data_IF_751033012352
#
_entry.id   IF_751033012352
#
_cell.length_a   1.000
_cell.length_b   1.000
_cell.length_c   1.000
_cell.angle_alpha   90.00
_cell.angle_beta   90.00
_cell.angle_gamma   90.00
#
_symmetry.space_group_name_H-M   'P 1'
#
loop_
_entity.id
_entity.type
_entity.pdbx_description
1 polymer ?
#
# COMPACT_ATOMS: atom_id res chain seq x y z
N UNK A 1 -40.88 18.79 -8.17
CA UNK A 1 -41.29 17.91 -7.18
C UNK A 1 -41.69 16.51 -7.67
N UNK A 2 -40.71 15.94 -7.85
CA UNK A 2 -40.71 14.51 -9.10
C UNK A 2 -41.55 13.72 -8.50
N UNK A 3 -43.05 13.38 -8.72
CA UNK A 3 -43.37 12.56 -8.79
C UNK A 3 -43.21 11.17 -9.19
N UNK A 4 -42.37 10.02 -8.32
CA UNK A 4 -42.27 8.72 -8.46
C UNK A 4 -43.18 7.65 -8.43
N UNK A 5 -43.22 7.06 -9.66
CA UNK A 5 -44.55 6.30 -10.00
C UNK A 5 -44.05 5.07 -9.00
N UNK A 6 -45.49 4.59 -8.40
CA UNK A 6 -45.57 3.01 -8.11
C UNK A 6 -45.10 1.99 -8.53
N UNK A 7 -44.70 1.93 -9.89
CA UNK A 7 -44.21 0.60 -10.52
C UNK A 7 -42.55 0.88 -10.24
N UNK A 8 -42.10 2.19 -10.02
CA UNK A 8 -40.71 2.09 -9.97
C UNK A 8 -40.22 1.08 -8.62
N UNK A 9 -41.10 1.50 -7.44
CA UNK A 9 -40.71 1.02 -6.14
C UNK A 9 -41.08 -0.54 -6.10
N UNK A 10 -42.03 -0.73 -6.52
CA UNK A 10 -42.12 -2.46 -6.65
C UNK A 10 -41.38 -3.35 -7.84
N UNK A 11 -40.30 -2.93 -8.82
CA UNK A 11 -39.81 -3.44 -9.08
C UNK A 11 -38.24 -3.48 -8.47
N UNK A 12 -37.96 -2.00 -7.89
CA UNK A 12 -37.03 -2.31 -6.64
C UNK A 12 -36.92 -3.34 -5.59
N UNK A 13 -38.39 -3.71 -4.86
CA UNK A 13 -39.03 -4.00 -3.83
C UNK A 13 -38.36 -5.93 -4.33
N UNK A 14 -38.70 -6.14 -5.79
CA UNK A 14 -38.76 -7.13 -5.98
C UNK A 14 -37.36 -7.64 -6.35
N UNK A 15 -36.40 -6.65 -6.57
CA UNK A 15 -34.91 -6.99 -7.20
C UNK A 15 -34.01 -7.58 -6.13
N UNK A 16 -34.96 -6.63 -4.85
CA UNK A 16 -33.68 -7.13 -4.02
C UNK A 16 -34.00 -7.94 -3.13
N UNK A 17 -35.28 -8.33 -2.97
CA UNK A 17 -35.86 -10.19 -2.38
C UNK A 17 -35.47 -10.80 -3.44
N UNK A 18 -35.04 -10.94 -4.28
CA UNK A 18 -34.97 -11.77 -5.28
C UNK A 18 -33.40 -12.33 -4.88
N UNK A 19 -32.41 -10.71 -4.69
CA UNK A 19 -31.21 -11.17 -4.59
C UNK A 19 -30.69 -11.62 -2.76
N UNK A 20 -31.66 -11.41 -2.02
CA UNK A 20 -31.48 -11.77 -0.50
C UNK A 20 -31.98 -12.97 -0.33
N UNK A 21 -32.66 -14.14 -1.50
CA UNK A 21 -33.08 -14.98 -1.54
C UNK A 21 -31.96 -15.94 -2.26
N UNK A 22 -31.23 -15.65 -3.00
CA UNK A 22 -30.35 -15.86 -3.81
C UNK A 22 -28.49 -16.16 -2.65
N UNK A 23 -28.56 -15.13 -2.41
CA UNK A 23 -27.81 -15.10 -0.74
C UNK A 23 -27.85 -15.81 -0.24
N UNK A 24 -29.20 -16.31 0.34
CA UNK A 24 -29.19 -16.96 1.63
C UNK A 24 -29.08 -18.49 0.52
N UNK A 25 -29.65 -18.76 -0.37
CA UNK A 25 -29.29 -20.11 -1.20
C UNK A 25 -28.10 -20.58 -0.97
N UNK A 26 -27.43 -19.90 -1.52
CA UNK A 26 -25.95 -20.01 -1.89
C UNK A 26 -25.27 -20.46 -0.40
N UNK A 27 -25.36 -19.83 0.57
CA UNK A 27 -25.01 -20.18 2.01
C UNK A 27 -25.39 -21.23 2.44
N UNK A 28 -26.35 -22.07 2.16
CA UNK A 28 -26.62 -23.06 2.95
C UNK A 28 -26.35 -24.62 2.23
N UNK A 29 -25.56 -24.28 1.02
CA UNK A 29 -25.28 -25.65 0.01
C UNK A 29 -23.84 -25.85 -0.03
N UNK A 30 -23.24 -24.81 0.23
CA UNK A 30 -21.64 -25.08 0.13
C UNK A 30 -20.47 -24.81 1.42
N UNK A 31 -21.39 -25.03 2.27
CA UNK A 31 -20.93 -24.28 3.89
C UNK A 31 -20.56 -26.34 4.23
N UNK A 32 -21.21 -27.67 3.92
CA UNK A 32 -21.30 -28.60 4.41
C UNK A 32 -20.06 -29.38 4.02
N UNK A 33 -19.44 -28.85 2.14
CA UNK A 33 -18.72 -29.43 2.01
C UNK A 33 -17.01 -29.06 1.40
N UNK A 34 -16.53 -28.35 2.45
CA UNK A 34 -15.20 -27.40 2.71
C UNK A 34 -14.73 -28.00 4.02
N UNK A 35 -15.68 -29.00 4.93
CA UNK A 35 -14.58 -28.76 6.07
C UNK A 35 -13.89 -30.25 6.46
N UNK A 36 -13.99 -31.04 5.63
CA UNK A 36 -13.17 -32.44 5.48
C UNK A 36 -11.50 -32.04 5.36
N UNK A 37 -10.54 -31.52 6.57
CA UNK A 37 -9.58 -32.10 6.09
C UNK A 37 -8.73 -30.76 6.13
N UNK A 38 -8.99 -29.49 6.23
CA UNK A 38 -7.91 -28.53 6.28
C UNK A 38 -7.74 -27.68 7.47
N UNK A 39 -6.70 -27.67 8.11
CA UNK A 39 -6.54 -27.00 9.46
C UNK A 39 -7.04 -25.58 9.24
N UNK A 40 -8.33 -25.18 9.82
CA UNK A 40 -8.84 -23.95 10.30
C UNK A 40 -7.27 -23.03 10.81
N UNK A 41 -6.92 -22.06 9.68
CA UNK A 41 -5.40 -21.61 10.55
C UNK A 41 -6.60 -20.50 10.85
N UNK A 42 -6.33 -20.24 12.27
CA UNK A 42 -6.65 -18.98 12.87
C UNK A 42 -6.07 -17.93 12.83
N UNK A 43 -5.87 -16.65 11.85
CA UNK A 43 -5.19 -15.94 11.77
C UNK A 43 -4.96 -15.79 13.05
N UNK A 44 -4.25 -16.12 13.91
CA UNK A 44 -3.87 -15.15 15.75
C UNK A 44 -2.89 -13.79 15.19
N UNK A 45 -3.38 -12.86 15.52
CA UNK A 45 -2.95 -11.38 15.69
C UNK A 45 -1.76 -11.50 16.31
N UNK A 46 -0.59 -11.35 15.79
CA UNK A 46 0.51 -11.68 16.63
C UNK A 46 1.75 -10.17 16.30
N UNK A 47 2.37 -10.13 17.46
CA UNK A 47 3.55 -8.86 17.20
C UNK A 47 4.78 -9.54 15.76
N UNK A 48 4.68 -8.54 14.82
CA UNK A 48 6.15 -9.32 14.54
C UNK A 48 7.23 -9.23 15.49
N UNK A 49 8.36 -10.01 15.08
CA UNK A 49 9.41 -10.30 16.13
C UNK A 49 10.17 -9.08 15.46
N UNK A 50 10.78 -8.02 16.20
CA UNK A 50 11.52 -7.26 16.28
C UNK A 50 13.47 -8.02 15.87
N UNK A 51 13.83 -7.68 15.08
CA UNK A 51 15.65 -8.36 14.36
C UNK A 51 16.54 -7.95 15.31
N UNK A 52 17.23 -8.84 16.04
CA UNK A 52 18.09 -8.39 16.85
C UNK A 52 19.36 -7.24 16.54
N UNK A 53 19.71 -7.10 14.79
CA UNK A 53 20.63 -6.02 14.58
C UNK A 53 19.73 -5.33 13.10
N UNK A 54 19.64 -4.52 12.75
CA UNK A 54 19.55 -3.71 11.57
C UNK A 54 20.30 -2.57 11.03
N UNK A 55 20.85 -2.02 10.15
CA UNK A 55 21.65 -1.19 9.26
C UNK A 55 20.45 -0.11 8.52
N UNK A 56 20.65 0.55 8.22
CA UNK A 56 20.72 1.03 7.22
C UNK A 56 22.16 2.25 6.11
N UNK A 57 22.08 2.09 4.84
CA UNK A 57 23.20 1.70 4.11
C UNK A 57 24.60 1.41 4.76
N UNK A 58 24.69 0.84 5.31
CA UNK A 58 25.71 -0.04 6.18
C UNK A 58 25.94 0.73 7.41
N UNK A 59 25.29 1.57 7.98
CA UNK A 59 25.50 2.05 9.02
C UNK A 59 24.62 1.32 10.28
N UNK A 60 25.14 0.91 11.11
CA UNK A 60 24.46 0.08 12.41
C UNK A 60 22.95 1.03 13.11
N UNK A 61 21.92 0.68 13.26
CA UNK A 61 20.94 1.27 14.11
C UNK A 61 20.77 0.34 15.03
N UNK A 62 20.54 1.36 16.15
CA UNK A 62 20.79 0.84 17.73
C UNK A 62 19.47 0.22 18.13
N UNK A 63 18.83 -0.39 18.18
CA UNK A 63 17.73 -0.83 18.78
C UNK A 63 17.79 -1.05 20.15
N UNK A 64 18.79 -0.98 20.47
CA UNK A 64 18.51 -0.82 22.07
C UNK A 64 18.34 -0.04 23.02
N UNK A 65 18.44 1.33 22.16
CA UNK A 65 17.49 2.65 22.76
C UNK A 65 15.89 2.26 22.60
N UNK A 66 14.93 2.31 23.79
CA UNK A 66 13.55 2.41 23.99
C UNK A 66 12.55 2.58 22.98
N UNK A 67 13.42 4.72 22.35
CA UNK A 67 12.30 5.30 21.84
C UNK A 67 12.57 4.70 20.13
N UNK A 68 13.63 3.97 20.00
CA UNK A 68 14.00 3.55 18.62
C UNK A 68 13.41 2.12 18.47
N UNK A 69 13.71 0.86 19.29
CA UNK A 69 12.69 0.22 19.42
C UNK A 69 11.25 0.02 19.32
N UNK A 70 10.80 0.80 19.87
CA UNK A 70 9.12 1.25 19.88
C UNK A 70 8.59 1.75 18.60
N UNK A 71 9.48 2.61 17.99
CA UNK A 71 9.18 3.33 16.59
C UNK A 71 9.19 2.11 15.85
N UNK A 72 10.30 1.59 15.87
CA UNK A 72 10.32 0.67 14.93
C UNK A 72 9.52 -0.39 15.09
N UNK A 73 8.97 -1.29 15.89
CA UNK A 73 7.71 -2.07 16.54
C UNK A 73 6.35 -1.51 15.94
N UNK A 74 6.45 -0.36 16.10
CA UNK A 74 4.78 0.46 15.65
C UNK A 74 5.02 0.40 14.26
N UNK A 75 6.14 0.80 13.50
CA UNK A 75 6.21 1.03 11.88
C UNK A 75 6.23 -0.74 11.65
N UNK A 76 6.44 -1.71 12.05
CA UNK A 76 6.92 -3.02 11.58
C UNK A 76 5.39 -3.92 11.91
N UNK A 77 4.95 -3.37 13.14
CA UNK A 77 3.25 -3.60 13.08
C UNK A 77 1.94 -3.36 12.34
N UNK A 78 2.24 -1.90 11.97
CA UNK A 78 1.36 -1.04 11.16
C UNK A 78 1.60 -1.67 9.51
N UNK A 79 3.08 -2.06 9.10
CA UNK A 79 3.41 -2.32 8.03
C UNK A 79 2.58 -4.22 7.54
N UNK A 80 2.97 -4.59 8.53
CA UNK A 80 2.65 -6.15 8.74
C UNK A 80 0.84 -6.40 8.26
N UNK A 81 0.31 -5.34 9.26
CA UNK A 81 -1.33 -5.54 8.95
C UNK A 81 -2.14 -4.61 8.04
N UNK A 82 -1.27 -4.00 7.55
CA UNK A 82 -1.97 -3.08 6.25
C UNK A 82 -1.80 -4.11 5.13
N UNK A 83 -2.58 -4.90 4.92
CA UNK A 83 -2.51 -6.08 3.90
C UNK A 83 -2.46 -5.49 2.59
N UNK A 84 -3.64 -4.67 2.20
CA UNK A 84 -4.05 -3.92 0.80
C UNK A 84 -2.55 -2.82 0.85
N UNK A 85 -2.04 -2.38 1.23
CA UNK A 85 -1.34 -1.66 0.91
C UNK A 85 0.53 -2.05 0.87
N UNK A 86 0.53 -2.96 1.76
CA UNK A 86 1.86 -3.77 1.80
C UNK A 86 1.68 -4.20 0.44
N UNK A 87 0.85 -4.86 0.05
CA UNK A 87 0.90 -5.90 -1.56
C UNK A 87 0.66 -5.20 -2.36
N UNK A 88 0.16 -3.84 -2.48
CA UNK A 88 0.15 -2.92 -3.39
C UNK A 88 1.84 -2.52 -3.68
N UNK A 89 2.44 -2.02 -2.06
CA UNK A 89 4.06 -1.72 -2.34
C UNK A 89 5.20 -2.91 -3.08
N UNK A 90 4.40 -3.74 -2.82
CA UNK A 90 5.80 -5.21 -3.40
C UNK A 90 5.31 -5.39 -4.64
N UNK A 91 3.86 -5.00 -5.10
CA UNK A 91 3.84 -5.26 -6.70
C UNK A 91 4.37 -3.91 -7.14
N UNK A 92 4.35 -2.77 -6.14
CA UNK A 92 4.80 -1.60 -7.00
C UNK A 92 6.42 -1.69 -6.82
N UNK A 93 7.25 -2.45 -6.33
CA UNK A 93 8.57 -2.77 -5.95
C UNK A 93 9.21 -3.49 -6.75
N UNK A 94 8.55 -4.60 -7.01
CA UNK A 94 8.50 -5.76 -7.92
C UNK A 94 8.71 -4.99 -9.32
N UNK A 95 7.86 -3.69 -9.97
CA UNK A 95 8.08 -3.50 -10.52
C UNK A 95 9.05 -1.87 -11.61
N UNK A 96 9.58 -1.18 -10.28
CA UNK A 96 9.77 0.23 -10.18
C UNK A 96 11.22 -0.29 -9.14
N UNK A 97 11.95 -1.08 -8.62
CA UNK A 97 13.20 -1.52 -8.04
C UNK A 97 13.93 -2.05 -9.30
N UNK A 98 13.79 -2.74 -10.09
CA UNK A 98 14.64 -3.43 -11.11
C UNK A 98 14.86 -1.97 -12.22
N UNK A 99 14.39 -1.12 -12.33
CA UNK A 99 15.15 0.44 -13.16
C UNK A 99 15.85 1.50 -11.67
N UNK A 100 15.08 1.42 -10.57
CA UNK A 100 15.99 1.96 -9.55
C UNK A 100 17.02 2.35 -9.45
N UNK A 101 17.80 0.41 -9.03
CA UNK A 101 18.96 -0.21 -8.43
C UNK A 101 19.67 0.46 -9.28
N UNK A 102 20.15 0.04 -10.42
CA UNK A 102 20.98 0.13 -11.51
C UNK A 102 21.50 1.69 -11.65
N UNK A 103 20.53 2.78 -11.54
CA UNK A 103 20.41 4.06 -11.74
C UNK A 103 21.34 4.60 -10.13
N UNK A 104 20.55 4.02 -8.38
CA UNK A 104 21.32 4.24 -7.84
C UNK A 104 22.54 4.01 -7.75
N UNK A 105 23.40 2.47 -8.12
CA UNK A 105 24.03 2.32 -8.01
C UNK A 105 25.67 2.80 -9.29
N UNK A 106 25.19 3.38 -10.64
CA UNK A 106 25.63 3.89 -11.65
C UNK A 106 26.17 5.31 -11.32
N UNK A 107 25.30 6.00 -9.96
CA UNK A 107 25.09 7.16 -8.99
C UNK A 107 26.25 7.07 -7.98
N UNK A 108 27.07 6.03 -7.60
CA UNK A 108 27.50 5.68 -6.17
C UNK A 108 26.24 5.97 -4.88
N UNK A 109 25.06 5.94 -4.92
CA UNK A 109 24.02 6.33 -4.28
C UNK A 109 23.68 4.83 -3.54
N UNK A 110 23.77 4.84 -2.47
CA UNK A 110 23.38 3.58 -1.62
C UNK A 110 21.72 2.97 -2.31
N UNK A 111 22.14 1.76 -2.40
CA UNK A 111 20.72 0.61 -3.04
C UNK A 111 19.65 0.80 -2.17
N UNK A 112 19.94 1.32 -0.34
CA UNK A 112 18.45 1.17 0.60
C UNK A 112 17.86 2.82 0.06
N UNK A 113 18.45 3.47 -0.53
CA UNK A 113 17.93 4.72 -0.89
C UNK A 113 16.40 4.37 -1.87
N UNK A 114 16.48 3.54 -2.33
CA UNK A 114 15.38 3.14 -2.85
C UNK A 114 13.62 3.04 -2.46
N UNK A 115 13.96 2.59 -0.74
CA UNK A 115 12.91 2.87 0.13
C UNK A 115 12.45 4.00 0.47
N UNK A 116 13.21 5.39 0.17
CA UNK A 116 12.46 6.85 0.15
C UNK A 116 11.96 6.96 -0.86
N UNK A 117 11.66 6.34 -2.02
CA UNK A 117 10.33 7.02 -2.98
C UNK A 117 9.47 5.20 -1.96
N UNK A 118 9.77 4.27 -1.67
CA UNK A 118 8.68 3.98 -0.80
C UNK A 118 8.31 4.80 0.14
N UNK A 119 8.46 5.82 0.98
CA UNK A 119 8.41 6.21 2.31
C UNK A 119 7.22 7.04 1.63
N UNK A 120 8.14 8.47 0.60
CA UNK A 120 7.55 9.33 0.04
C UNK A 120 6.55 9.53 -0.65
N UNK A 121 6.34 8.77 -2.62
CA UNK A 121 5.00 8.33 -2.22
C UNK A 121 4.45 7.17 -2.87
N UNK A 122 4.72 5.91 -1.89
CA UNK A 122 4.09 4.50 -2.08
C UNK A 122 4.49 3.73 -3.69
N UNK A 123 5.96 4.80 -4.03
CA UNK A 123 6.34 3.80 -5.37
C UNK A 123 5.10 4.49 -6.55
N UNK A 124 4.52 5.76 -6.28
CA UNK A 124 3.55 5.99 -7.32
C UNK A 124 3.81 7.47 -8.00
N UNK A 125 4.29 7.21 -9.00
CA UNK A 125 4.40 8.39 -9.79
C UNK A 125 4.06 9.53 -10.58
N UNK A 126 2.83 9.27 -10.23
CA UNK A 126 1.72 10.15 -10.39
C UNK A 126 1.23 11.25 -9.29
N UNK A 127 1.66 10.69 -7.74
CA UNK A 127 1.64 11.28 -6.42
C UNK A 127 1.71 12.72 -6.92
N UNK A 128 0.90 13.73 -5.88
CA UNK A 128 1.39 14.65 -5.65
C UNK A 128 0.54 15.41 -4.63
N UNK A 129 1.51 15.90 -3.81
CA UNK A 129 1.16 16.20 -2.31
C UNK A 129 0.58 17.67 -2.05
N UNK A 130 -0.06 18.13 -1.13
CA UNK A 130 -0.66 19.47 -0.68
C UNK A 130 0.66 20.95 -0.64
N UNK A 131 1.72 20.33 -0.88
CA UNK A 131 2.97 20.90 -0.94
C UNK A 131 3.16 21.59 -2.35
N UNK A 132 2.45 20.69 -3.28
CA UNK A 132 2.61 20.06 -4.96
C UNK A 132 4.20 19.63 -4.96
N UNK A 133 4.75 18.88 -4.29
CA UNK A 133 5.84 17.88 -4.60
C UNK A 133 5.28 16.60 -5.57
N UNK A 134 6.05 16.35 -6.15
CA UNK A 134 5.15 15.52 -7.03
C UNK A 134 6.16 14.52 -7.68
N UNK A 135 6.09 13.05 -8.44
CA UNK A 135 6.65 12.26 -8.11
C UNK A 135 6.79 10.85 -7.36
N UNK A 136 8.04 9.91 -8.07
CA UNK A 136 8.20 9.05 -6.83
C UNK A 136 8.62 9.33 -5.70
N UNK A 137 9.88 11.11 -5.86
CA UNK A 137 10.69 10.91 -5.01
C UNK A 137 10.00 12.53 -4.42
N UNK A 138 8.93 12.68 -4.58
CA UNK A 138 8.11 13.88 -3.97
C UNK A 138 9.13 14.93 -4.12
N UNK A 139 9.79 15.55 -5.33
CA UNK A 139 10.39 16.64 -5.31
C UNK A 139 9.30 17.72 -5.66
N UNK A 140 9.96 19.03 -4.55
CA UNK A 140 9.02 20.12 -5.33
C UNK A 140 9.97 20.90 -6.78
N UNK A 141 9.02 21.77 -7.55
CA UNK A 141 9.20 22.31 -8.44
C UNK A 141 10.31 22.89 -8.58
N UNK A 142 10.60 24.21 -7.17
CA UNK A 142 12.04 24.65 -7.53
C UNK A 142 13.44 24.31 -7.15
N UNK A 143 13.08 22.44 -6.25
CA UNK A 143 14.52 22.12 -6.15
C UNK A 143 14.49 20.97 -7.45
N UNK A 144 13.54 20.85 -8.40
CA UNK A 144 13.76 19.92 -9.63
C UNK A 144 14.53 20.65 -10.71
N UNK A 145 13.64 22.24 -10.32
CA UNK A 145 14.85 23.03 -11.62
C UNK A 145 16.06 23.06 -11.28
N UNK A 146 16.21 23.30 -9.94
CA UNK A 146 17.94 23.71 -9.29
C UNK A 146 18.50 22.60 -10.23
N UNK A 147 18.17 21.28 -9.99
CA UNK A 147 18.64 20.24 -10.12
C UNK A 147 18.44 19.80 -11.30
N UNK A 148 18.01 20.86 -12.52
CA UNK A 148 18.08 20.82 -14.20
C UNK A 148 17.15 19.77 -14.53
N UNK A 149 16.35 19.61 -14.04
CA UNK A 149 14.30 18.72 -14.16
C UNK A 149 13.64 19.74 -15.43
N UNK A 150 13.21 19.71 -16.31
CA UNK A 150 12.27 20.31 -16.72
C UNK A 150 10.80 19.99 -16.40
N UNK A 151 10.32 21.18 -15.73
CA UNK A 151 9.06 20.79 -14.98
C UNK A 151 8.13 22.65 -15.31
N UNK A 152 6.88 22.00 -16.40
CA UNK A 152 6.33 23.20 -17.28
C UNK A 152 4.86 22.86 -17.05
N UNK A 153 3.73 23.56 -17.11
CA UNK A 153 2.59 23.20 -16.89
C UNK A 153 2.14 21.44 -17.85
N UNK A 154 3.15 21.11 -19.09
CA UNK A 154 3.12 19.95 -19.71
C UNK A 154 3.98 19.02 -19.56
N UNK A 155 5.10 19.34 -19.12
CA UNK A 155 6.16 18.31 -19.03
C UNK A 155 6.61 18.66 -17.12
N UNK A 156 6.51 17.11 -16.55
CA UNK A 156 7.50 17.33 -15.63
C UNK A 156 7.89 16.09 -15.23
N UNK A 157 9.41 16.27 -15.23
CA UNK A 157 10.23 15.41 -15.38
C UNK A 157 10.98 14.57 -14.09
#
# INVERSE_FOLDING_TARGET
>A
MMKLSKNSIFSFLAGGLICLTACLSISSSDSEKVLEGKPVVMAMTASPDIPASLDFCGEPIDLTRYNMREGFDRELSSFTYFHSTTMLLIKRANRYFPVIEPILKANGVPDDFKYLAVIESHLDPRVSSPARAVGMWQFLEATGKQYGLTVTPTVDE
#
